data_IF_844908418626
#
_entry.id   IF_844908418626
#
_cell.length_a   1.000
_cell.length_b   1.000
_cell.length_c   1.000
_cell.angle_alpha   90.00
_cell.angle_beta   90.00
_cell.angle_gamma   90.00
#
_symmetry.space_group_name_H-M   'P 1'
#
loop_
_entity.id
_entity.type
_entity.pdbx_description
1 polymer ?
#
# COMPACT_ATOMS: atom_id res chain seq x y z
N UNK A 1 3.26 0.04 16.80
CA UNK A 1 4.33 1.04 16.47
C UNK A 1 4.42 1.18 17.54
N UNK A 2 6.01 2.07 17.57
CA UNK A 2 6.97 1.64 18.86
C UNK A 2 7.18 3.09 19.68
N UNK A 3 6.33 4.30 18.83
CA UNK A 3 6.47 5.33 19.25
C UNK A 3 5.10 6.37 19.58
N UNK A 4 4.09 5.59 19.44
CA UNK A 4 2.84 6.20 19.33
C UNK A 4 2.34 6.93 17.71
N UNK A 5 3.57 7.27 17.21
CA UNK A 5 3.16 7.72 15.49
C UNK A 5 2.01 6.91 14.90
N UNK A 6 0.79 7.49 14.43
CA UNK A 6 -0.21 6.94 13.90
C UNK A 6 0.41 6.15 12.15
N UNK A 7 -0.22 5.35 12.14
CA UNK A 7 0.30 4.67 11.07
C UNK A 7 -0.63 3.88 9.91
N UNK A 8 -1.01 3.29 8.80
CA UNK A 8 -2.05 2.88 8.40
C UNK A 8 -1.06 1.67 7.59
N UNK A 9 -1.70 0.06 6.98
CA UNK A 9 -1.12 -0.09 6.02
C UNK A 9 -2.16 -0.59 5.18
N UNK A 10 -1.78 -0.79 4.03
CA UNK A 10 -3.06 -1.43 2.85
C UNK A 10 -3.14 -2.43 3.17
N UNK A 11 -4.14 -3.71 3.50
CA UNK A 11 -4.77 -4.68 3.07
C UNK A 11 -5.11 -4.85 1.42
N UNK A 12 -4.32 -6.00 0.87
CA UNK A 12 -4.26 -5.88 -0.23
C UNK A 12 -4.64 -7.42 -0.48
N UNK A 13 -5.63 -7.97 -1.77
CA UNK A 13 -5.35 -9.39 -1.89
C UNK A 13 -4.14 -9.83 -2.33
N UNK A 14 -3.42 -9.96 -1.71
CA UNK A 14 -1.66 -10.58 -1.67
C UNK A 14 -1.31 -12.45 -1.78
N UNK A 15 -2.31 -13.02 -2.33
CA UNK A 15 -2.31 -14.21 -2.28
C UNK A 15 -1.50 -14.93 -3.24
N UNK A 16 -0.98 -14.20 -4.00
CA UNK A 16 0.38 -15.31 -5.02
C UNK A 16 1.62 -14.75 -4.25
N UNK A 17 1.58 -13.43 -3.82
CA UNK A 17 2.81 -13.07 -3.39
C UNK A 17 4.21 -13.84 -3.23
N UNK A 18 3.83 -14.95 -2.00
CA UNK A 18 4.93 -15.39 -1.73
C UNK A 18 5.16 -16.59 -2.83
N UNK A 19 4.67 -17.00 -3.98
CA UNK A 19 5.07 -17.65 -4.83
C UNK A 19 6.33 -17.24 -5.81
N UNK A 20 6.35 -15.34 -5.64
CA UNK A 20 7.53 -15.03 -6.53
C UNK A 20 8.55 -14.26 -5.99
N UNK A 21 8.05 -13.82 -4.26
CA UNK A 21 8.66 -13.28 -3.21
C UNK A 21 10.08 -13.77 -3.04
N UNK A 22 11.53 -13.32 -3.01
CA UNK A 22 12.69 -13.79 -3.34
C UNK A 22 12.96 -14.94 -4.04
N UNK A 23 12.09 -14.91 -5.22
CA UNK A 23 12.39 -15.65 -6.22
C UNK A 23 13.25 -15.16 -7.67
N UNK A 24 13.66 -15.30 -8.77
CA UNK A 24 14.04 -14.96 -9.89
C UNK A 24 12.70 -14.86 -10.97
N UNK A 25 11.30 -15.16 -10.58
CA UNK A 25 10.51 -14.70 -10.75
C UNK A 25 9.61 -13.52 -10.58
N UNK A 26 10.35 -12.71 -9.44
CA UNK A 26 10.15 -11.40 -9.07
C UNK A 26 10.56 -10.16 -10.07
N UNK A 27 9.61 -10.31 -11.23
CA UNK A 27 9.68 -8.73 -12.01
C UNK A 27 8.41 -8.21 -12.29
N UNK A 28 8.95 -7.53 -13.44
CA UNK A 28 7.75 -6.59 -13.94
C UNK A 28 6.99 -7.31 -14.57
N UNK A 29 6.79 -8.88 -15.27
CA UNK A 29 5.90 -9.31 -15.78
C UNK A 29 4.71 -10.04 -14.45
N UNK A 30 5.00 -10.17 -13.32
CA UNK A 30 3.74 -10.33 -12.77
C UNK A 30 3.03 -9.79 -11.84
N UNK A 31 2.90 -8.47 -12.04
CA UNK A 31 2.57 -7.11 -11.44
C UNK A 31 1.13 -7.15 -12.89
N UNK A 32 0.05 -6.53 -11.80
CA UNK A 32 -0.90 -6.17 -12.63
C UNK A 32 -1.34 -4.68 -13.04
N UNK A 33 -1.21 -4.31 -13.99
CA UNK A 33 -1.10 -2.85 -13.83
C UNK A 33 -2.45 -2.59 -13.28
N UNK A 34 -3.30 -3.20 -12.85
CA UNK A 34 -5.15 -2.34 -12.51
C UNK A 34 -4.62 -2.43 -10.84
N UNK A 35 -3.75 -3.77 -10.18
CA UNK A 35 -3.94 -3.33 -8.97
C UNK A 35 -3.02 -2.34 -8.71
N UNK A 36 -1.49 -2.13 -9.36
CA UNK A 36 -0.74 -0.84 -9.16
C UNK A 36 -1.92 0.16 -9.36
N UNK A 37 -2.72 0.55 -10.20
CA UNK A 37 -3.50 1.92 -10.09
C UNK A 37 -4.23 2.18 -9.02
N UNK A 38 -5.02 1.00 -8.84
CA UNK A 38 -6.13 1.01 -7.65
C UNK A 38 -5.07 1.33 -5.95
N UNK A 39 -4.04 0.70 -6.01
CA UNK A 39 -3.22 0.74 -4.73
C UNK A 39 -2.62 2.50 -5.39
N UNK A 40 -2.31 2.96 -6.15
CA UNK A 40 -1.93 4.17 -6.27
C UNK A 40 -3.30 5.38 -5.57
N UNK A 41 -3.88 4.91 -6.33
CA UNK A 41 -5.47 6.06 -6.27
C UNK A 41 -5.86 5.78 -4.31
N UNK A 42 -5.66 4.81 -4.37
CA UNK A 42 -6.12 4.93 -2.41
C UNK A 42 -5.01 5.54 -2.13
N UNK A 43 -4.04 5.24 -2.13
CA UNK A 43 -2.97 6.15 -1.44
C UNK A 43 -2.59 7.98 -1.92
N UNK A 44 -2.95 7.93 -3.05
CA UNK A 44 -3.20 9.07 -3.27
C UNK A 44 -4.43 9.96 -2.47
N UNK A 45 -5.61 9.69 -2.00
CA UNK A 45 -6.55 9.75 -1.50
C UNK A 45 -6.59 10.27 -0.20
N UNK A 46 -5.75 8.52 0.82
CA UNK A 46 -5.43 8.69 1.51
C UNK A 46 -4.37 10.11 2.40
N UNK A 47 -3.49 10.15 1.45
CA UNK A 47 -2.64 10.97 1.51
C UNK A 47 -2.88 12.51 1.88
N UNK A 48 -4.03 12.74 0.37
CA UNK A 48 -4.62 14.09 0.34
C UNK A 48 -5.52 14.13 1.59
N UNK A 49 -6.57 13.11 2.39
CA UNK A 49 -7.38 12.89 3.36
C UNK A 49 -6.79 13.15 4.88
N UNK A 50 -5.58 12.72 4.92
CA UNK A 50 -4.53 12.30 5.84
C UNK A 50 -3.87 14.04 6.53
N UNK A 51 -3.57 14.69 5.33
CA UNK A 51 -2.88 16.19 5.04
C UNK A 51 -4.22 16.69 5.32
N UNK A 52 -5.19 17.25 5.09
CA UNK A 52 -6.35 18.04 5.12
C UNK A 52 -7.70 17.71 6.76
N UNK A 53 -6.85 16.99 7.62
CA UNK A 53 -7.70 16.61 8.29
C UNK A 53 -7.48 18.29 9.11
N UNK A 54 -8.79 18.35 9.88
CA UNK A 54 -8.86 19.47 10.66
C UNK A 54 -8.49 19.07 11.77
N UNK A 55 -7.90 18.22 12.74
CA UNK A 55 -6.87 18.01 13.59
C UNK A 55 -6.07 17.09 13.31
N UNK A 56 -4.61 16.86 13.56
CA UNK A 56 -3.50 15.55 13.53
C UNK A 56 -4.31 14.99 14.36
N UNK A 57 -3.90 13.59 13.65
CA UNK A 57 -4.16 12.10 14.66
C UNK A 57 -2.88 12.18 15.30
N UNK A 58 -3.26 11.64 16.71
CA UNK A 58 -2.63 11.66 18.59
C UNK A 58 -0.74 11.18 18.23
#
# INVERSE_FOLDING_TARGET
MQHGVPGASLLNDNWDYFAYHHSRGDTMNVLNSTDVDLAAAVWAVYAFSIADLDSILP
#
